data_IF_883084432977
#
_entry.id   IF_883084432977
#
_cell.length_a   1.000
_cell.length_b   1.000
_cell.length_c   1.000
_cell.angle_alpha   90.00
_cell.angle_beta   90.00
_cell.angle_gamma   90.00
#
_symmetry.space_group_name_H-M   'P 1'
#
loop_
_entity.id
_entity.type
_entity.pdbx_description
1 polymer ?
#
# COMPACT_ATOMS: atom_id res chain seq x y z
N UNK A 1 1.88 2.91 -37.34
CA UNK A 1 0.97 2.84 -36.09
C UNK A 1 -0.30 3.33 -35.53
N UNK A 2 -1.13 2.99 -34.84
CA UNK A 2 -2.01 4.17 -34.27
C UNK A 2 -1.29 4.03 -32.96
N UNK A 3 -1.53 5.61 -31.91
CA UNK A 3 -1.32 5.53 -30.87
C UNK A 3 -2.04 5.02 -30.26
N UNK A 4 -1.65 4.06 -28.87
CA UNK A 4 -2.30 3.60 -27.58
C UNK A 4 -2.60 4.71 -26.56
N UNK A 5 -4.39 4.78 -26.77
CA UNK A 5 -4.82 5.65 -25.19
C UNK A 5 -4.80 5.50 -24.17
N UNK A 6 -4.07 5.76 -23.42
CA UNK A 6 -4.09 5.51 -22.20
C UNK A 6 -4.65 6.56 -21.06
N UNK A 7 -5.69 6.19 -20.16
CA UNK A 7 -6.19 7.33 -19.23
C UNK A 7 -5.73 6.83 -18.20
N UNK A 8 -5.28 7.99 -17.37
CA UNK A 8 -4.33 7.89 -16.26
C UNK A 8 -5.54 8.76 -15.20
N UNK A 9 -5.33 7.92 -13.76
CA UNK A 9 -6.63 8.42 -13.00
C UNK A 9 -5.86 8.20 -11.94
N UNK A 10 -5.22 9.49 -10.77
CA UNK A 10 -4.68 8.97 -9.52
C UNK A 10 -5.33 9.41 -8.06
N UNK A 11 -6.79 9.76 -8.66
CA UNK A 11 -7.58 9.87 -7.56
C UNK A 11 -7.46 11.07 -7.10
N UNK A 12 -7.83 11.49 -5.95
CA UNK A 12 -7.82 13.45 -5.66
C UNK A 12 -6.61 13.93 -5.53
N UNK A 13 -5.79 13.22 -4.99
CA UNK A 13 -4.38 13.59 -5.21
C UNK A 13 -3.75 13.01 -6.62
N UNK A 14 -3.57 14.81 -7.15
CA UNK A 14 -3.43 14.86 -9.12
C UNK A 14 -1.93 14.23 -8.70
N UNK A 15 -1.37 13.48 -9.72
CA UNK A 15 0.33 13.36 -9.62
C UNK A 15 0.49 13.40 -11.14
N UNK A 16 0.72 14.81 -11.62
CA UNK A 16 1.37 15.16 -12.94
C UNK A 16 2.89 14.32 -13.37
N UNK A 17 3.61 14.06 -12.49
CA UNK A 17 4.54 12.82 -12.73
C UNK A 17 4.44 11.75 -13.72
N UNK A 18 3.57 11.26 -13.19
CA UNK A 18 2.59 9.79 -13.41
C UNK A 18 2.21 10.14 -15.06
N UNK A 19 1.38 10.97 -15.34
CA UNK A 19 1.17 11.48 -16.72
C UNK A 19 2.30 11.72 -17.54
N UNK A 20 3.19 12.39 -17.13
CA UNK A 20 4.12 12.93 -18.02
C UNK A 20 5.56 11.54 -18.27
N UNK A 21 5.86 10.59 -17.44
CA UNK A 21 6.16 9.83 -17.61
C UNK A 21 5.62 8.43 -18.02
N UNK A 22 4.11 8.32 -18.63
CA UNK A 22 3.27 7.55 -19.53
C UNK A 22 3.23 8.49 -20.63
N UNK A 23 3.42 9.35 -20.66
CA UNK A 23 3.59 10.25 -21.84
C UNK A 23 4.76 10.60 -22.68
N UNK A 24 5.87 9.88 -21.97
CA UNK A 24 7.27 9.66 -22.33
C UNK A 24 7.45 8.28 -23.47
N UNK A 25 6.55 7.35 -23.16
CA UNK A 25 6.53 6.68 -24.07
C UNK A 25 6.39 6.26 -24.88
N UNK A 26 7.28 6.06 -25.88
CA UNK A 26 6.75 5.95 -27.83
C UNK A 26 5.68 5.51 -27.57
N UNK A 27 4.56 5.86 -28.70
CA UNK A 27 3.31 5.38 -29.18
C UNK A 27 2.33 5.48 -28.15
N UNK A 28 2.37 5.89 -27.31
CA UNK A 28 1.50 6.18 -26.26
C UNK A 28 0.75 8.25 -26.54
N UNK A 29 -0.83 8.19 -26.28
CA UNK A 29 -1.18 8.71 -26.33
C UNK A 29 -2.15 8.66 -24.49
N UNK A 30 -1.74 10.11 -23.66
CA UNK A 30 -2.15 9.92 -22.99
C UNK A 30 -3.53 11.14 -22.13
N UNK A 31 -4.70 10.49 -22.05
CA UNK A 31 -5.39 11.55 -21.05
C UNK A 31 -5.54 11.31 -19.52
N UNK A 32 -5.04 12.64 -18.80
CA UNK A 32 -5.09 12.57 -17.65
C UNK A 32 -6.72 13.32 -17.06
N UNK A 33 -7.24 12.19 -16.85
CA UNK A 33 -8.40 12.21 -15.88
C UNK A 33 -8.10 13.38 -14.43
N UNK A 34 -9.16 14.27 -13.82
CA UNK A 34 -8.89 15.14 -12.85
C UNK A 34 -10.04 15.04 -11.90
N UNK A 35 -11.06 14.49 -11.81
CA UNK A 35 -11.98 13.65 -11.24
C UNK A 35 -12.40 12.29 -11.48
N UNK A 36 -13.46 12.39 -10.81
CA UNK A 36 -13.81 10.56 -11.08
C UNK A 36 -15.22 10.66 -12.43
N UNK A 37 -15.65 11.63 -12.64
CA UNK A 37 -16.36 11.76 -13.69
C UNK A 37 -15.89 11.74 -15.20
N UNK A 38 -14.51 12.55 -15.12
CA UNK A 38 -13.85 12.20 -16.04
C UNK A 38 -12.83 11.40 -16.53
N UNK A 39 -12.64 10.65 -15.39
CA UNK A 39 -12.15 8.85 -15.37
C UNK A 39 -13.31 8.21 -15.76
N UNK A 40 -13.97 8.06 -15.71
CA UNK A 40 -15.40 7.24 -16.20
C UNK A 40 -16.10 7.40 -17.96
N UNK A 41 -15.73 8.74 -18.07
CA UNK A 41 -15.49 8.92 -19.22
C UNK A 41 -14.75 8.22 -20.51
N UNK A 42 -13.53 8.70 -19.60
CA UNK A 42 -12.46 8.64 -20.87
C UNK A 42 -11.87 7.37 -20.91
N UNK A 43 -12.65 6.58 -19.83
CA UNK A 43 -12.94 4.75 -20.05
C UNK A 43 -12.89 4.35 -21.42
N UNK A 44 -14.03 4.44 -22.02
CA UNK A 44 -14.70 4.70 -23.36
C UNK A 44 -13.64 3.86 -24.60
N UNK A 45 -12.45 5.81 -24.52
CA UNK A 45 -12.12 5.51 -25.29
C UNK A 45 -10.71 4.93 -25.54
N UNK A 46 -10.22 3.87 -23.92
CA UNK A 46 -9.16 4.26 -23.91
C UNK A 46 -8.42 2.50 -24.28
N UNK A 47 -7.16 2.22 -24.70
CA UNK A 47 -6.68 1.08 -24.57
C UNK A 47 -6.19 0.61 -23.85
N UNK A 48 -5.71 1.43 -22.84
CA UNK A 48 -5.48 1.30 -21.13
C UNK A 48 -5.84 1.96 -19.92
N UNK A 49 -6.07 1.58 -19.07
CA UNK A 49 -6.46 2.28 -17.60
C UNK A 49 -5.26 2.21 -16.97
N UNK A 50 -5.01 3.55 -16.26
CA UNK A 50 -3.61 3.63 -14.98
C UNK A 50 -4.78 4.23 -13.98
N UNK A 51 -5.08 3.36 -12.78
CA UNK A 51 -6.08 3.80 -11.87
C UNK A 51 -5.63 3.22 -10.51
N UNK A 52 -5.82 4.28 -9.38
CA UNK A 52 -6.36 4.18 -8.59
C UNK A 52 -7.63 3.34 -7.78
N UNK A 53 -7.53 2.47 -7.23
CA UNK A 53 -8.68 1.55 -7.04
C UNK A 53 -9.27 2.23 -5.29
N UNK A 54 -8.81 2.92 -5.31
CA UNK A 54 -9.79 3.67 -3.93
C UNK A 54 -11.20 4.48 -4.80
N UNK A 55 -12.27 4.37 -4.08
CA UNK A 55 -13.32 4.72 -4.64
C UNK A 55 -13.84 3.83 -5.63
N UNK A 56 -13.58 2.77 -5.96
CA UNK A 56 -14.05 1.91 -6.97
C UNK A 56 -15.38 1.50 -6.45
N UNK A 57 -16.21 1.31 -7.50
CA UNK A 57 -17.91 0.63 -7.33
C UNK A 57 -18.07 0.13 -8.59
N UNK A 58 -19.12 -0.52 -8.38
CA UNK A 58 -20.17 -0.67 -9.66
C UNK A 58 -20.10 -0.05 -10.92
N UNK A 59 -20.33 0.80 -10.36
CA UNK A 59 -19.98 2.49 -12.16
C UNK A 59 -18.82 1.78 -12.98
N UNK A 60 -17.55 1.96 -11.81
CA UNK A 60 -16.50 1.32 -12.88
C UNK A 60 -16.24 0.48 -13.52
N UNK A 61 -16.65 -0.89 -12.40
CA UNK A 61 -16.74 -2.09 -13.09
C UNK A 61 -17.72 -2.00 -14.57
N UNK A 62 -18.70 -1.23 -14.41
CA UNK A 62 -20.03 -1.34 -15.51
C UNK A 62 -19.22 -0.43 -16.81
N UNK A 63 -18.41 0.29 -16.38
CA UNK A 63 -17.64 1.38 -17.41
C UNK A 63 -16.58 0.45 -17.99
N UNK A 64 -15.58 -0.43 -17.36
CA UNK A 64 -14.76 -1.37 -18.12
C UNK A 64 -15.42 -2.58 -19.03
N UNK A 65 -16.66 -2.98 -18.42
CA UNK A 65 -17.18 -4.03 -18.90
C UNK A 65 -17.92 -3.82 -20.41
N UNK A 66 -17.76 -2.38 -20.49
CA UNK A 66 -18.78 -1.71 -21.48
C UNK A 66 -17.67 -1.05 -22.68
N UNK A 67 -15.97 -0.91 -22.14
CA UNK A 67 -14.92 -0.34 -22.44
C UNK A 67 -14.57 -1.25 -24.12
N UNK A 68 -14.97 -0.67 -25.62
CA UNK A 68 -14.72 -1.84 -26.43
C UNK A 68 -13.26 -2.05 -26.61
N UNK A 69 -12.40 -1.11 -26.55
CA UNK A 69 -10.97 -1.34 -26.97
C UNK A 69 -10.05 -1.43 -25.39
N UNK A 70 -10.72 -1.46 -24.35
CA UNK A 70 -9.91 -1.54 -22.93
C UNK A 70 -9.10 -2.55 -22.64
N UNK A 71 -7.96 -3.18 -22.83
CA UNK A 71 -7.31 -4.41 -22.65
C UNK A 71 -6.76 -4.52 -21.74
N UNK A 72 -6.23 -3.96 -20.91
CA UNK A 72 -5.42 -3.78 -19.79
C UNK A 72 -5.59 -2.49 -18.37
N UNK A 73 -6.21 -2.55 -17.33
CA UNK A 73 -5.78 -1.72 -16.04
C UNK A 73 -4.45 -2.09 -15.22
N UNK A 74 -3.92 -0.92 -14.99
CA UNK A 74 -2.85 -1.13 -13.92
C UNK A 74 -3.16 0.00 -12.51
N UNK A 75 -3.53 -1.52 -11.34
CA UNK A 75 -3.74 -0.67 -10.10
C UNK A 75 -2.55 0.08 -9.54
N UNK A 76 -3.02 1.87 -9.44
CA UNK A 76 -1.77 2.31 -8.67
C UNK A 76 -2.03 1.90 -6.87
N UNK A 77 -2.57 0.88 -6.13
CA UNK A 77 -2.69 -0.20 -5.12
C UNK A 77 -1.79 -1.25 -5.31
N UNK A 78 -1.74 -1.60 -4.37
CA UNK A 78 -1.06 -2.87 -3.82
C UNK A 78 -2.31 -3.83 -3.74
N UNK A 79 -3.30 -3.66 -2.53
CA UNK A 79 -4.82 -4.45 -2.65
C UNK A 79 -5.45 -3.80 -3.72
N UNK A 80 -6.51 -5.11 -4.18
CA UNK A 80 -7.17 -5.04 -5.53
C UNK A 80 -8.80 -5.14 -4.92
N UNK A 81 -9.40 -5.65 -3.46
CA UNK A 81 -10.19 -5.88 -2.95
C UNK A 81 -11.75 -5.20 -3.24
N UNK A 82 -11.70 -4.14 -3.47
CA UNK A 82 -12.37 -3.25 -4.44
C UNK A 82 -12.85 -3.83 -5.31
N UNK A 83 -11.54 -4.34 -6.28
CA UNK A 83 -11.89 -5.17 -7.74
C UNK A 83 -12.78 -5.95 -7.54
N UNK A 84 -12.56 -6.77 -6.93
CA UNK A 84 -12.68 -8.32 -6.51
C UNK A 84 -14.63 -7.78 -6.14
N UNK A 85 -14.44 -7.26 -5.21
CA UNK A 85 -15.84 -7.17 -4.67
C UNK A 85 -17.37 -5.99 -5.65
N UNK A 86 -16.58 -5.51 -6.21
CA UNK A 86 -17.58 -5.34 -7.97
C UNK A 86 -17.68 -5.70 -9.01
N UNK A 87 -16.70 -7.04 -9.10
CA UNK A 87 -16.23 -7.56 -10.68
C UNK A 87 -15.41 -6.52 -11.08
N UNK A 88 -14.87 -7.68 -11.90
CA UNK A 88 -14.02 -7.05 -13.17
C UNK A 88 -14.12 -7.95 -14.48
N UNK A 89 -13.96 -7.51 -15.34
CA UNK A 89 -14.23 -8.39 -16.63
C UNK A 89 -13.20 -8.90 -16.61
N UNK A 90 -13.42 -10.44 -16.85
CA UNK A 90 -12.88 -11.23 -17.36
C UNK A 90 -11.57 -11.04 -18.62
N UNK A 91 -12.09 -10.91 -19.83
CA UNK A 91 -11.36 -10.25 -21.18
C UNK A 91 -10.28 -9.07 -20.28
N UNK A 92 -10.15 -8.47 -19.74
CA UNK A 92 -9.17 -7.74 -19.38
C UNK A 92 -8.04 -8.05 -18.01
N UNK A 93 -7.15 -7.42 -18.11
CA UNK A 93 -5.68 -8.33 -17.73
C UNK A 93 -6.01 -6.85 -16.65
N UNK A 94 -5.84 -7.51 -15.62
CA UNK A 94 -5.18 -6.89 -14.46
C UNK A 94 -3.87 -6.77 -13.45
N UNK A 95 -2.91 -5.61 -13.07
CA UNK A 95 -1.63 -5.46 -13.14
C UNK A 95 -1.88 -4.59 -12.21
N UNK A 96 -1.36 -4.56 -10.35
CA UNK A 96 -0.89 -4.10 -9.50
C UNK A 96 0.77 -3.67 -9.19
N UNK A 97 0.72 -2.30 -8.51
CA UNK A 97 2.16 -2.40 -8.28
C UNK A 97 2.95 -2.96 -7.40
N UNK A 98 2.59 -3.87 -7.07
CA UNK A 98 3.41 -5.07 -5.83
C UNK A 98 4.23 -4.55 -4.99
N UNK A 99 5.31 -5.21 -4.37
CA UNK A 99 5.67 -4.55 -3.18
C UNK A 99 5.98 -3.59 -4.01
N UNK A 100 5.99 -1.99 -3.95
CA UNK A 100 6.87 -0.82 -4.57
C UNK A 100 6.84 -0.24 -3.18
N UNK A 101 5.58 0.02 -2.38
CA UNK A 101 5.10 0.54 -1.61
C UNK A 101 5.40 -0.31 -0.21
N UNK A 102 6.14 -1.53 -0.06
CA UNK A 102 6.57 -2.33 1.25
C UNK A 102 7.19 -1.51 2.29
N UNK A 103 8.50 -1.12 1.71
CA UNK A 103 9.19 -0.40 2.67
C UNK A 103 9.13 0.94 3.48
N UNK A 104 8.64 1.59 2.19
CA UNK A 104 7.60 2.68 3.10
C UNK A 104 6.70 2.70 4.24
N UNK A 105 5.98 1.42 3.91
CA UNK A 105 4.99 1.30 4.98
C UNK A 105 5.35 0.57 5.93
N UNK A 106 6.45 -0.76 5.68
CA UNK A 106 7.31 -0.64 6.59
C UNK A 106 7.84 0.30 7.83
N UNK A 107 8.82 1.27 7.00
CA UNK A 107 9.49 2.54 7.71
C UNK A 107 8.49 3.74 8.50
N UNK A 108 7.26 3.40 8.23
CA UNK A 108 6.55 4.24 8.74
C UNK A 108 5.77 3.17 9.98
N UNK A 109 5.49 2.01 9.95
CA UNK A 109 5.02 0.72 10.63
C UNK A 109 6.14 1.06 12.06
N UNK A 110 7.47 1.08 11.53
CA UNK A 110 8.71 1.01 12.93
C UNK A 110 8.63 2.07 12.84
N UNK A 111 8.41 3.48 12.94
CA UNK A 111 8.31 5.01 13.51
C UNK A 111 7.28 4.95 14.14
N UNK A 112 5.64 4.28 13.71
CA UNK A 112 4.86 4.28 14.65
C UNK A 112 5.07 3.47 16.19
N UNK A 113 5.59 2.05 15.97
CA UNK A 113 5.96 1.68 17.13
C UNK A 113 7.37 1.54 17.78
N UNK A 114 8.20 2.46 17.75
CA UNK A 114 9.32 3.25 18.06
C UNK A 114 8.60 4.47 18.80
N UNK A 115 7.92 5.56 18.55
CA UNK A 115 6.93 6.40 19.14
C UNK A 115 6.41 6.12 19.86
N UNK A 116 5.48 4.76 20.28
CA UNK A 116 4.87 4.57 21.17
C UNK A 116 5.92 4.24 22.25
N UNK A 117 6.79 3.09 22.02
CA UNK A 117 7.81 2.73 23.46
C UNK A 117 8.77 3.62 23.86
N UNK A 118 8.45 4.98 22.89
CA UNK A 118 9.37 6.20 23.11
C UNK A 118 8.64 7.58 23.80
N UNK A 119 7.06 7.07 23.71
CA UNK A 119 6.13 7.95 24.05
C UNK A 119 5.94 9.60 23.53
N UNK A 120 6.45 9.38 22.27
CA UNK A 120 6.89 10.58 21.44
C UNK A 120 5.59 11.62 21.42
N UNK A 121 4.44 11.08 21.58
CA UNK A 121 3.10 11.73 21.55
C UNK A 121 2.82 12.89 22.75
N UNK A 122 3.53 12.01 24.00
CA UNK A 122 3.62 12.85 25.32
C UNK A 122 4.67 14.11 25.27
N UNK A 123 5.80 13.65 24.89
CA UNK A 123 6.62 14.36 24.85
C UNK A 123 6.97 15.58 23.90
N UNK A 124 6.20 15.42 22.69
CA UNK A 124 5.83 16.32 21.96
C UNK A 124 4.82 17.00 22.50
N UNK A 125 3.98 16.99 23.39
CA UNK A 125 2.71 17.78 23.76
C UNK A 125 3.37 18.35 25.10
N UNK A 126 4.56 17.87 25.79
CA UNK A 126 5.22 18.78 27.06
C UNK A 126 6.13 19.67 26.55
N UNK A 127 6.74 19.58 25.09
CA UNK A 127 7.47 20.73 24.31
C UNK A 127 6.91 21.39 24.09
N UNK A 128 5.09 21.30 23.33
CA UNK A 128 4.45 22.78 22.68
C UNK A 128 4.32 23.41 24.54
N UNK A 129 3.82 23.04 25.19
CA UNK A 129 4.15 23.35 26.77
C UNK A 129 5.08 24.32 27.31
N UNK A 130 6.44 24.20 26.70
CA UNK A 130 7.82 24.47 27.68
C UNK A 130 8.16 24.00 28.88
N UNK A 131 7.46 22.36 28.57
CA UNK A 131 8.15 21.61 29.70
C UNK A 131 8.66 20.57 29.52
N UNK A 132 9.26 20.62 30.67
CA UNK A 132 10.58 19.13 30.47
C UNK A 132 10.06 18.27 31.44
N UNK A 133 9.32 17.50 31.28
CA UNK A 133 8.67 16.41 31.46
C UNK A 133 9.12 15.04 31.44
N UNK A 134 10.64 14.85 31.93
CA UNK A 134 11.36 13.92 31.47
C UNK A 134 11.02 12.62 32.71
N UNK A 135 11.12 13.16 33.78
CA UNK A 135 11.05 12.40 34.94
C UNK A 135 9.55 11.61 35.03
N UNK A 136 8.51 12.46 34.44
CA UNK A 136 6.79 12.10 34.32
C UNK A 136 7.10 10.80 33.14
N UNK A 137 8.05 10.68 32.19
CA UNK A 137 7.55 10.33 30.66
C UNK A 137 8.98 8.95 31.01
N UNK A 138 9.76 9.44 31.76
CA UNK A 138 10.79 8.12 32.25
C UNK A 138 10.85 6.88 32.55
N UNK A 139 9.93 6.78 33.25
CA UNK A 139 9.37 5.29 34.05
C UNK A 139 8.79 4.29 32.91
N UNK A 140 8.35 4.88 31.83
CA UNK A 140 7.42 4.72 30.89
C UNK A 140 8.07 4.14 29.18
N UNK A 141 9.14 4.27 29.75
CA UNK A 141 10.05 4.22 28.38
C UNK A 141 10.41 3.03 28.33
N UNK A 142 10.06 2.35 26.68
CA UNK A 142 10.40 0.88 26.59
C UNK A 142 11.80 1.29 25.33
N UNK A 143 11.94 0.18 24.97
CA UNK A 143 13.14 -0.20 23.87
C UNK A 143 12.24 -1.31 22.73
N UNK A 144 12.53 -1.32 21.56
CA UNK A 144 12.43 -2.38 21.31
C UNK A 144 13.38 -3.93 20.70
N UNK A 145 14.70 -3.36 21.57
CA UNK A 145 15.81 -4.48 21.85
C UNK A 145 15.02 -5.71 22.73
N UNK A 146 15.33 -6.80 22.28
CA UNK A 146 14.94 -8.16 22.96
C UNK A 146 13.31 -8.05 23.59
N UNK A 147 12.17 -7.59 22.70
CA UNK A 147 11.10 -7.38 22.49
C UNK A 147 10.52 -8.94 21.83
N UNK A 148 9.29 -9.32 21.72
CA UNK A 148 8.71 -10.10 20.76
C UNK A 148 8.22 -9.47 20.07
N UNK A 149 8.19 -9.19 18.39
CA UNK A 149 6.89 -8.50 17.59
C UNK A 149 6.25 -9.68 16.71
N UNK A 150 5.25 -9.99 16.80
CA UNK A 150 4.16 -10.61 16.29
C UNK A 150 4.00 -9.71 14.86
N UNK A 151 3.43 -9.89 13.71
CA UNK A 151 3.38 -9.48 12.26
C UNK A 151 2.42 -10.08 11.51
N UNK A 152 1.00 -9.66 12.22
CA UNK A 152 0.07 -10.40 11.31
C UNK A 152 -0.24 -9.77 9.99
N UNK A 153 -0.15 -10.85 8.72
CA UNK A 153 0.18 -10.48 7.52
C UNK A 153 1.56 -10.56 6.94
N UNK A 154 2.61 -11.74 6.76
CA UNK A 154 3.48 -11.87 6.66
C UNK A 154 4.04 -12.09 4.90
N UNK A 155 3.40 -11.29 4.01
CA UNK A 155 3.53 -10.83 2.79
C UNK A 155 4.65 -9.63 2.85
N UNK A 156 5.04 -8.48 1.66
CA UNK A 156 5.90 -8.15 1.08
C UNK A 156 5.98 -7.01 2.55
N UNK A 157 5.12 -6.19 2.91
CA UNK A 157 5.16 -5.57 3.88
C UNK A 157 5.75 -5.80 5.19
N UNK A 158 5.31 -7.09 5.28
CA UNK A 158 5.55 -8.42 6.71
C UNK A 158 6.95 -8.58 6.72
N UNK A 159 7.43 -8.96 5.48
CA UNK A 159 9.21 -8.89 5.53
C UNK A 159 9.88 -8.02 5.62
N UNK A 160 9.39 -7.04 5.04
CA UNK A 160 10.23 -5.65 5.25
C UNK A 160 10.06 -4.80 6.69
N UNK A 161 8.72 -5.22 7.45
CA UNK A 161 8.73 -4.92 8.87
C UNK A 161 9.63 -5.45 9.52
N UNK A 162 9.53 -7.05 9.47
CA UNK A 162 10.33 -7.96 10.29
C UNK A 162 11.95 -7.44 10.35
N UNK A 163 12.23 -7.31 9.04
CA UNK A 163 13.41 -7.35 8.65
C UNK A 163 13.93 -5.42 9.31
N UNK A 164 13.49 -4.55 9.76
CA UNK A 164 13.37 -3.48 10.59
C UNK A 164 13.50 -3.87 11.54
N UNK A 165 12.69 -4.49 12.45
CA UNK A 165 12.49 -4.69 13.42
C UNK A 165 13.31 -5.59 14.18
N UNK A 166 13.90 -6.44 13.21
CA UNK A 166 14.67 -7.31 13.47
C UNK A 166 16.37 -6.70 13.74
N UNK A 167 16.64 -5.30 12.79
CA UNK A 167 17.71 -4.81 12.98
C UNK A 167 17.88 -3.59 14.08
N UNK A 168 16.90 -3.42 14.76
CA UNK A 168 16.36 -3.05 16.57
C UNK A 168 16.68 -3.99 17.30
N UNK A 169 16.91 -5.31 16.75
CA UNK A 169 17.62 -6.36 18.02
C UNK A 169 15.94 -6.78 18.73
N UNK A 170 14.84 -6.64 18.29
CA UNK A 170 13.41 -7.55 18.61
C UNK A 170 13.87 -8.77 18.00
N UNK A 171 12.74 -9.78 18.50
CA UNK A 171 12.78 -11.42 17.78
C UNK A 171 11.22 -11.12 17.40
N UNK A 172 11.10 -11.44 16.05
CA UNK A 172 10.05 -11.64 14.95
C UNK A 172 9.12 -12.85 14.67
N UNK A 173 8.08 -13.05 14.99
CA UNK A 173 7.53 -14.03 14.42
C UNK A 173 6.08 -13.28 13.58
N UNK A 174 6.58 -14.10 12.40
CA UNK A 174 5.22 -13.63 11.06
C UNK A 174 3.74 -14.54 11.25
N UNK A 175 3.03 -13.87 11.30
CA UNK A 175 1.60 -14.57 11.39
C UNK A 175 0.90 -14.76 9.93
N UNK A 176 0.77 -15.93 9.42
CA UNK A 176 0.05 -16.09 8.21
C UNK A 176 -0.83 -16.87 7.90
N UNK A 177 -1.95 -17.79 6.80
CA UNK A 177 -2.78 -18.67 6.89
C UNK A 177 -1.99 -19.92 6.73
N UNK A 178 -0.46 -19.60 6.15
CA UNK A 178 0.12 -21.60 6.03
C UNK A 178 1.57 -21.26 7.09
N UNK A 179 2.04 -21.98 7.61
CA UNK A 179 3.37 -22.21 8.08
C UNK A 179 4.37 -22.22 7.58
N UNK A 180 5.79 -21.27 8.00
CA UNK A 180 6.40 -21.86 7.20
C UNK A 180 7.67 -21.00 7.89
N UNK A 181 9.02 -21.19 6.90
CA UNK A 181 10.32 -20.43 7.81
C UNK A 181 10.21 -19.80 5.95
N UNK A 182 10.46 -18.39 6.73
CA UNK A 182 10.44 -17.43 4.94
C UNK A 182 11.72 -17.75 5.06
N UNK A 183 12.38 -17.21 3.19
CA UNK A 183 13.69 -17.13 3.37
C UNK A 183 14.74 -16.13 4.00
N UNK A 184 13.91 -15.39 4.40
CA UNK A 184 14.88 -14.29 5.46
C UNK A 184 15.30 -15.14 7.06
N UNK A 185 14.71 -16.54 7.22
CA UNK A 185 15.08 -17.29 8.75
C UNK A 185 13.64 -16.66 9.37
N UNK A 186 13.02 -15.73 8.95
CA UNK A 186 11.66 -15.76 10.24
C UNK A 186 11.05 -16.98 10.18
N UNK A 187 10.19 -17.35 11.17
CA UNK A 187 9.73 -18.70 11.46
C UNK A 187 8.05 -17.61 11.17
N UNK A 188 7.13 -18.54 10.88
CA UNK A 188 6.33 -17.51 10.06
C UNK A 188 4.76 -19.15 10.44
N UNK A 189 4.68 -18.31 11.55
CA UNK A 189 3.26 -19.20 12.30
C UNK A 189 1.91 -19.18 11.37
N UNK A 190 0.52 -20.15 11.46
CA UNK A 190 -0.58 -19.87 11.14
C UNK A 190 -1.21 -19.20 12.09
N UNK A 191 -2.38 -18.37 11.71
CA UNK A 191 -3.26 -17.65 12.75
C UNK A 191 -3.92 -18.23 13.61
N UNK A 192 -4.23 -19.44 13.59
CA UNK A 192 -4.48 -20.27 15.02
C UNK A 192 -3.49 -20.51 16.05
N UNK A 193 -2.30 -20.19 15.89
CA UNK A 193 -1.56 -20.08 17.06
C UNK A 193 -1.01 -18.48 17.31
N UNK A 194 -1.85 -17.37 16.91
CA UNK A 194 -1.67 -16.08 17.25
C UNK A 194 -1.68 -15.72 18.81
N UNK A 195 -2.60 -16.24 19.29
CA UNK A 195 -2.66 -16.34 21.11
C UNK A 195 -1.50 -17.05 21.77
N UNK A 196 -0.87 -17.75 21.07
CA UNK A 196 0.46 -18.56 21.60
C UNK A 196 1.72 -17.66 21.56
N UNK A 197 1.78 -17.04 20.49
CA UNK A 197 2.95 -15.95 20.44
C UNK A 197 2.75 -14.77 20.92
#
# INVERSE_FOLDING_TARGET
>A
MTPKQVTVWTGVRRDDRLSAAVSAVPGVRVTTARDRASALAAIHDADALVSTVVGWGADFAAALARAPRLVWMQALNTGVDNVEEHGFPEHLALTNVGPVNSTNVAEHALALLLGLLRRMPELAAAQLRRDWAFDAVRPELSTLRGKHVAILGFSHIGRATAALCGACGARVTGIARTARVDPSGTVVEPVTKLCEV
#
